data_IF_626388359764
#
_entry.id   IF_626388359764
#
_cell.length_a   1.000
_cell.length_b   1.000
_cell.length_c   1.000
_cell.angle_alpha   90.00
_cell.angle_beta   90.00
_cell.angle_gamma   90.00
#
_symmetry.space_group_name_H-M   'P 1'
#
loop_
_entity.id
_entity.type
_entity.pdbx_description
1 polymer ?
#
# COMPACT_ATOMS: atom_id res chain seq x y z
N UNK A 1 -41.74 1.01 -11.96
CA UNK A 1 -40.61 0.39 -12.83
C UNK A 1 -39.79 0.32 -12.10
N UNK A 2 -39.49 -0.65 -10.60
CA UNK A 2 -38.43 -0.80 -10.44
C UNK A 2 -37.29 -1.52 -11.16
N UNK A 3 -36.10 -0.53 -11.48
CA UNK A 3 -34.71 -1.53 -12.37
C UNK A 3 -34.15 -2.48 -11.15
N UNK A 4 -34.39 -3.19 -11.28
CA UNK A 4 -33.61 -4.48 -11.43
C UNK A 4 -31.99 -4.55 -11.06
N UNK A 5 -31.18 -4.85 -9.81
CA UNK A 5 -29.87 -4.37 -9.49
C UNK A 5 -29.15 -5.68 -9.87
N UNK A 6 -28.40 -5.93 -11.12
CA UNK A 6 -28.24 -6.94 -11.40
C UNK A 6 -26.88 -7.52 -10.22
N UNK A 7 -27.30 -8.74 -9.16
CA UNK A 7 -26.31 -8.83 -8.50
C UNK A 7 -25.08 -9.53 -9.34
N UNK A 8 -23.96 -9.06 -9.76
CA UNK A 8 -22.62 -9.56 -10.01
C UNK A 8 -22.30 -10.07 -9.03
N UNK A 9 -21.87 -11.41 -8.88
CA UNK A 9 -21.62 -12.06 -7.16
C UNK A 9 -19.89 -11.82 -7.38
N UNK A 10 -19.29 -10.62 -7.33
CA UNK A 10 -18.13 -10.15 -6.94
C UNK A 10 -17.98 -9.42 -5.62
N UNK A 11 -17.44 -9.76 -4.49
CA UNK A 11 -17.51 -8.94 -3.45
C UNK A 11 -16.19 -7.69 -3.78
N UNK A 12 -16.93 -6.77 -3.40
CA UNK A 12 -15.86 -5.60 -3.87
C UNK A 12 -14.56 -5.82 -2.64
N UNK A 13 -13.41 -6.12 -3.70
CA UNK A 13 -12.01 -6.61 -3.52
C UNK A 13 -12.25 -5.01 -2.54
N UNK A 14 -11.77 -5.17 -0.78
CA UNK A 14 -11.57 -4.36 -0.10
C UNK A 14 -10.40 -3.36 -0.10
N UNK A 15 -10.00 -2.70 -1.07
CA UNK A 15 -9.25 -2.24 -1.28
C UNK A 15 -8.83 -0.85 -0.27
N UNK A 16 -10.00 -0.45 -0.05
CA UNK A 16 -9.86 0.72 0.93
C UNK A 16 -9.36 0.24 2.35
N UNK A 17 -9.54 -0.86 2.47
CA UNK A 17 -8.67 -0.50 4.47
C UNK A 17 -7.21 -0.86 4.17
N UNK A 18 -6.70 -1.52 3.05
CA UNK A 18 -5.20 -1.72 2.64
C UNK A 18 -4.66 -0.53 2.12
N UNK A 19 -3.15 -0.37 2.42
CA UNK A 19 -2.04 0.11 1.56
C UNK A 19 -2.00 -0.65 0.56
N UNK A 20 -1.91 0.25 -0.56
CA UNK A 20 -1.51 -0.48 -2.09
C UNK A 20 -0.16 -0.91 -2.34
N UNK A 21 -0.73 -2.29 -2.89
CA UNK A 21 0.20 -3.22 -3.03
C UNK A 21 1.55 -2.99 -4.34
N UNK A 22 2.92 -2.65 -4.07
CA UNK A 22 4.02 -1.87 -4.44
C UNK A 22 3.65 -2.90 -5.63
N UNK A 23 3.59 -4.04 -6.53
CA UNK A 23 3.71 -5.25 -7.15
C UNK A 23 3.58 -4.47 -8.48
N UNK A 24 2.31 -3.84 -8.20
CA UNK A 24 1.37 -3.27 -9.47
C UNK A 24 1.98 -2.20 -9.67
N UNK A 25 2.07 -1.03 -8.61
CA UNK A 25 2.44 -0.04 -8.59
C UNK A 25 3.68 0.11 -9.61
N UNK A 26 4.66 -0.53 -9.30
CA UNK A 26 6.44 -0.64 -10.20
C UNK A 26 5.94 -1.25 -11.19
N UNK A 27 4.59 -1.56 -11.98
CA UNK A 27 4.97 -1.78 -13.46
C UNK A 27 5.09 -0.68 -14.07
N UNK A 28 4.66 0.36 -13.29
CA UNK A 28 4.34 1.61 -14.48
C UNK A 28 5.10 2.94 -13.85
N UNK A 29 5.80 2.70 -12.90
CA UNK A 29 6.43 3.76 -12.16
C UNK A 29 8.08 3.00 -11.46
N UNK A 30 9.23 3.75 -10.64
CA UNK A 30 10.14 3.04 -10.57
C UNK A 30 10.46 3.29 -8.76
N UNK A 31 10.83 1.88 -8.58
CA UNK A 31 11.36 1.97 -7.05
C UNK A 31 11.94 3.30 -6.46
N UNK A 32 12.20 4.25 -7.03
CA UNK A 32 12.87 5.15 -6.55
C UNK A 32 11.78 6.41 -6.13
N UNK A 33 10.88 6.26 -7.52
CA UNK A 33 9.65 7.03 -7.22
C UNK A 33 8.42 6.89 -5.68
N UNK A 34 8.82 5.74 -5.35
CA UNK A 34 8.16 4.92 -4.13
C UNK A 34 8.68 4.53 -3.07
N UNK A 35 10.02 4.92 -2.91
CA UNK A 35 11.22 3.97 -1.55
C UNK A 35 10.25 5.20 -0.65
N UNK A 36 10.45 6.83 -0.58
CA UNK A 36 9.54 7.44 0.59
C UNK A 36 8.23 7.46 0.76
N UNK A 37 7.46 6.50 0.05
CA UNK A 37 6.05 6.67 0.53
C UNK A 37 5.66 4.87 1.30
N UNK A 38 6.62 4.08 1.64
CA UNK A 38 6.42 2.70 2.46
C UNK A 38 6.11 2.87 3.45
N UNK A 39 4.95 2.34 3.42
CA UNK A 39 4.28 2.13 4.85
C UNK A 39 5.33 1.44 5.77
N UNK A 40 5.79 1.71 6.93
CA UNK A 40 6.66 1.06 7.88
C UNK A 40 6.09 -0.02 8.59
N UNK A 41 4.53 0.06 8.71
CA UNK A 41 3.95 -1.32 9.03
C UNK A 41 3.59 -2.60 8.30
N UNK A 42 2.95 -2.24 6.88
CA UNK A 42 2.88 -3.42 5.83
C UNK A 42 3.78 -3.31 5.04
N UNK A 43 4.82 -2.52 4.50
CA UNK A 43 6.25 -2.26 3.51
C UNK A 43 5.15 -2.49 2.46
N UNK A 44 4.11 -1.90 1.85
CA UNK A 44 3.41 -1.88 0.96
C UNK A 44 3.22 -0.15 0.58
N UNK A 45 2.87 0.19 -0.39
CA UNK A 45 2.81 2.10 -0.51
C UNK A 45 1.38 2.54 0.14
N UNK A 46 1.89 3.52 1.13
CA UNK A 46 0.88 3.54 1.98
C UNK A 46 -0.36 4.31 1.15
N UNK A 47 -1.38 4.06 1.65
CA UNK A 47 -2.89 4.92 1.56
C UNK A 47 -2.93 5.49 2.59
N UNK A 48 -3.59 6.84 2.31
CA UNK A 48 -3.81 7.75 2.72
C UNK A 48 -2.57 7.92 4.44
N UNK A 49 -1.66 8.75 3.78
CA UNK A 49 -0.14 8.90 3.98
C UNK A 49 -0.28 9.14 5.55
N UNK A 50 0.37 8.76 6.71
CA UNK A 50 0.60 9.79 7.75
C UNK A 50 1.84 9.52 7.96
N UNK A 51 2.51 10.79 8.10
CA UNK A 51 3.89 11.50 8.56
C UNK A 51 3.76 11.42 10.27
N UNK A 52 5.37 10.30 10.35
CA UNK A 52 5.38 10.37 11.88
C UNK A 52 6.64 11.54 12.76
N UNK A 53 6.25 11.59 13.67
CA UNK A 53 7.02 12.83 14.11
C UNK A 53 7.88 12.02 15.18
N UNK A 54 8.83 11.74 15.61
CA UNK A 54 9.33 10.81 16.56
C UNK A 54 10.93 11.49 16.69
N UNK A 55 11.19 12.07 17.65
CA UNK A 55 12.58 12.34 18.20
C UNK A 55 13.74 11.56 18.27
N UNK A 56 13.26 10.38 18.85
CA UNK A 56 14.58 9.17 19.11
C UNK A 56 14.57 8.70 17.29
N UNK A 57 14.22 8.74 16.09
CA UNK A 57 13.91 8.56 14.85
C UNK A 57 14.28 9.57 14.05
N UNK A 58 14.42 11.32 14.76
CA UNK A 58 15.14 11.96 13.87
C UNK A 58 15.52 12.70 12.63
N UNK A 59 16.83 11.50 12.90
CA UNK A 59 18.39 11.47 12.46
C UNK A 59 18.09 10.53 11.54
N UNK A 60 16.91 9.49 11.52
CA UNK A 60 16.97 8.68 10.01
C UNK A 60 16.76 9.36 9.36
N UNK A 61 17.60 8.72 8.11
CA UNK A 61 17.52 9.33 6.84
C UNK A 61 16.12 8.40 5.96
N UNK A 62 15.30 7.79 6.77
CA UNK A 62 14.28 6.61 6.55
C UNK A 62 12.99 7.94 6.60
N UNK A 63 12.17 7.36 4.91
CA UNK A 63 10.60 8.47 5.63
C UNK A 63 9.75 7.27 6.51
N UNK A 64 9.40 8.22 7.13
CA UNK A 64 8.64 7.84 8.85
C UNK A 64 6.89 8.05 8.13
N UNK A 65 6.76 7.60 7.23
CA UNK A 65 5.43 6.98 6.27
C UNK A 65 4.57 5.79 7.10
N UNK A 66 3.17 5.93 7.69
CA UNK A 66 2.51 4.97 7.70
C UNK A 66 1.31 5.31 7.19
N UNK A 67 0.51 3.96 6.54
CA UNK A 67 -1.30 4.52 6.28
C UNK A 67 -1.93 4.37 7.26
N UNK A 68 -2.97 5.43 6.78
CA UNK A 68 -3.93 5.69 8.39
C UNK A 68 -4.27 4.28 8.74
N UNK A 69 -4.82 3.64 8.14
CA UNK A 69 -5.56 2.14 9.03
C UNK A 69 -4.78 1.19 9.03
N UNK A 70 -3.57 1.27 8.71
CA UNK A 70 -2.41 0.47 9.57
C UNK A 70 -2.03 0.95 10.87
N UNK A 71 -1.70 2.21 11.17
CA UNK A 71 -1.35 3.32 11.98
C UNK A 71 -2.60 2.72 13.17
N UNK A 72 -3.93 3.17 12.75
CA UNK A 72 -4.82 2.27 13.65
C UNK A 72 -5.03 1.27 13.98
N UNK A 73 -5.01 -0.03 13.22
CA UNK A 73 -4.95 -1.34 13.89
C UNK A 73 -3.37 -1.84 14.79
N UNK A 74 -2.12 -0.59 14.24
CA UNK A 74 -1.32 -0.69 15.35
C UNK A 74 -1.48 -0.59 16.37
N UNK A 75 -2.14 0.56 16.68
CA UNK A 75 -2.63 1.58 17.70
C UNK A 75 -3.43 1.17 18.57
N UNK A 76 -4.38 0.25 18.18
CA UNK A 76 -5.48 -0.77 19.04
C UNK A 76 -5.11 -1.66 19.30
N UNK A 77 -3.62 -2.20 19.10
CA UNK A 77 -3.24 -3.40 19.34
C UNK A 77 -2.11 -3.17 20.55
N UNK A 78 -1.59 -2.21 20.50
CA UNK A 78 -0.26 -1.92 21.08
C UNK A 78 -0.34 0.18 21.15
N UNK A 79 -1.06 0.65 22.09
CA UNK A 79 -1.50 2.03 22.74
C UNK A 79 -0.01 2.92 22.92
N UNK A 80 -0.51 3.81 22.37
CA UNK A 80 1.03 4.79 22.56
C UNK A 80 2.14 4.18 22.00
N UNK A 81 2.50 2.58 21.20
CA UNK A 81 3.77 2.75 21.13
C UNK A 81 4.14 3.22 19.58
N UNK A 82 5.19 3.59 19.28
CA UNK A 82 6.24 3.63 17.94
C UNK A 82 6.14 2.40 16.98
N UNK A 83 5.67 2.58 15.94
CA UNK A 83 6.02 1.86 14.85
C UNK A 83 7.19 1.28 14.37
N UNK A 84 7.98 1.78 14.75
CA UNK A 84 9.79 1.31 14.73
C UNK A 84 10.11 0.96 15.77
N UNK A 85 10.02 1.28 16.96
CA UNK A 85 10.62 0.52 18.24
C UNK A 85 9.88 0.58 19.43
N UNK A 86 9.74 -0.09 20.54
CA UNK A 86 8.57 0.17 22.05
C UNK A 86 9.02 1.23 22.58
N UNK A 87 8.74 2.47 22.08
CA UNK A 87 8.43 4.16 22.86
C UNK A 87 7.37 4.43 22.59
N UNK A 88 7.27 5.29 23.61
CA UNK A 88 5.85 6.34 23.40
C UNK A 88 6.44 7.73 22.99
N UNK A 89 5.31 8.80 22.59
CA UNK A 89 5.45 10.14 22.22
C UNK A 89 6.14 10.39 21.02
N UNK A 90 5.34 9.39 20.40
CA UNK A 90 5.25 9.60 18.43
C UNK A 90 4.62 10.66 18.15
N UNK A 91 4.62 11.69 17.76
CA UNK A 91 3.19 12.58 16.80
C UNK A 91 2.87 12.05 15.57
N UNK A 92 1.51 12.31 14.84
CA UNK A 92 1.16 11.67 14.01
C UNK A 92 0.48 12.50 13.07
N UNK A 93 0.86 13.31 11.68
CA UNK A 93 0.39 14.02 10.94
C UNK A 93 -0.48 13.42 9.61
N UNK A 94 -1.37 14.48 9.36
CA UNK A 94 -1.66 14.02 7.58
C UNK A 94 -0.94 14.37 6.66
N UNK A 95 -0.15 13.61 6.04
CA UNK A 95 0.81 14.79 4.92
C UNK A 95 0.22 14.79 3.46
N UNK A 96 -0.18 15.87 3.21
CA UNK A 96 -0.28 15.74 2.48
C UNK A 96 0.30 16.28 1.27
N UNK A 97 1.62 16.55 1.17
CA UNK A 97 2.21 16.26 -0.15
C UNK A 97 2.38 14.76 -0.42
N UNK A 98 2.96 13.61 0.76
CA UNK A 98 3.06 12.43 0.63
C UNK A 98 1.86 12.11 -0.47
N UNK A 99 0.33 12.25 0.02
CA UNK A 99 -0.44 12.03 -0.57
C UNK A 99 -0.86 12.52 -2.40
N UNK A 100 -0.87 13.55 -2.21
CA UNK A 100 -0.35 14.01 -3.78
C UNK A 100 0.27 13.71 -4.68
N UNK A 101 1.59 13.13 -4.27
CA UNK A 101 2.90 12.38 -4.66
C UNK A 101 2.20 10.70 -5.24
N UNK A 102 1.18 10.02 -4.29
CA UNK A 102 1.14 8.83 -4.52
C UNK A 102 -0.55 8.77 -5.47
N UNK A 103 -1.03 9.86 -5.25
CA UNK A 103 -2.11 10.19 -6.31
C UNK A 103 -1.64 10.58 -7.73
N UNK A 104 -0.71 11.02 -7.47
CA UNK A 104 0.24 10.94 -9.25
C UNK A 104 0.84 10.17 -9.84
N UNK A 105 1.08 8.85 -9.01
CA UNK A 105 1.61 7.23 -9.27
C UNK A 105 0.87 7.07 -10.81
N UNK A 106 1.37 6.34 -11.58
CA UNK A 106 0.63 5.77 -12.83
C UNK A 106 -0.19 4.45 -12.48
N UNK A 107 -0.72 3.58 -12.53
CA UNK A 107 -1.60 2.68 -11.70
C UNK A 107 -1.65 1.82 -12.95
N UNK A 108 -1.62 0.35 -13.68
CA UNK A 108 -2.02 -0.59 -13.68
C UNK A 108 -3.74 -1.22 -12.64
N UNK A 109 -4.70 -1.32 -13.28
CA UNK A 109 -6.15 -1.56 -13.06
C UNK A 109 -5.75 -2.66 -12.38
N UNK A 110 -5.60 -2.91 -10.72
CA UNK A 110 -5.33 -4.53 -9.99
C UNK A 110 -6.16 -5.68 -10.61
N UNK A 111 -6.83 -5.88 -10.81
CA UNK A 111 -7.54 -7.02 -11.62
C UNK A 111 -7.00 -6.83 -13.15
N UNK A 112 -6.65 -6.34 -13.65
CA UNK A 112 -5.96 -6.51 -14.91
C UNK A 112 -4.41 -7.39 -14.75
N UNK A 113 -3.85 -6.51 -13.51
CA UNK A 113 -2.80 -7.18 -13.18
C UNK A 113 -2.92 -8.49 -12.88
N UNK A 114 -3.56 -8.92 -11.96
CA UNK A 114 -4.24 -10.18 -11.79
C UNK A 114 -3.96 -11.27 -13.05
N UNK A 115 -5.18 -10.87 -13.87
CA UNK A 115 -5.02 -11.30 -15.11
C UNK A 115 -3.83 -11.46 -16.04
N UNK A 116 -2.98 -10.42 -15.99
CA UNK A 116 -1.70 -10.75 -16.80
C UNK A 116 -0.83 -11.72 -15.82
N UNK A 117 -0.47 -11.55 -14.66
CA UNK A 117 0.44 -12.57 -13.63
C UNK A 117 0.02 -14.06 -14.54
N UNK A 118 -1.34 -14.19 -14.46
CA UNK A 118 -1.66 -15.59 -14.57
C UNK A 118 -1.34 -16.17 -16.17
N UNK A 119 -1.36 -14.81 -16.92
CA UNK A 119 -1.46 -15.71 -18.09
C UNK A 119 0.38 -16.02 -18.49
N UNK A 120 1.19 -15.31 -18.01
CA UNK A 120 2.38 -15.31 -17.94
C UNK A 120 2.67 -16.36 -17.34
N UNK A 121 2.48 -17.10 -16.43
CA UNK A 121 3.05 -18.29 -15.87
C UNK A 121 2.36 -19.14 -16.53
N UNK A 122 1.25 -19.50 -17.43
CA UNK A 122 0.86 -20.34 -18.19
C UNK A 122 1.74 -20.26 -19.70
N UNK A 123 1.88 -19.38 -20.18
CA UNK A 123 3.15 -19.06 -20.84
C UNK A 123 4.72 -20.03 -20.95
N UNK A 124 5.15 -19.68 -19.83
CA UNK A 124 6.58 -19.87 -18.67
C UNK A 124 6.32 -21.66 -18.40
N UNK A 125 5.62 -21.99 -18.03
CA UNK A 125 5.32 -23.82 -18.03
C UNK A 125 4.87 -24.56 -19.05
N UNK A 126 4.26 -24.35 -20.16
CA UNK A 126 4.58 -24.51 -21.69
C UNK A 126 5.80 -24.73 -22.80
N UNK A 127 5.93 -23.32 -21.97
CA UNK A 127 7.86 -22.94 -22.89
C UNK A 127 8.80 -24.76 -22.00
N UNK A 128 8.64 -24.79 -20.83
CA UNK A 128 9.82 -25.72 -19.93
C UNK A 128 9.38 -27.19 -20.34
N UNK A 129 7.75 -27.70 -20.98
CA UNK A 129 7.57 -28.88 -21.08
C UNK A 129 7.90 -29.19 -22.43
N UNK A 130 8.31 -28.23 -23.05
CA UNK A 130 8.44 -28.49 -24.41
C UNK A 130 10.27 -28.65 -24.87
N UNK A 131 10.65 -28.78 -24.01
CA UNK A 131 12.84 -28.28 -23.76
C UNK A 131 12.97 -30.15 -23.31
#
# INVERSE_FOLDING_TARGET
KTSKEIETGVSPVSLEKYCFGKEWILQLNQQEQITHFICLICKQVARNPIEMDCTQHQDSNESLIVGANCLKQFLSMNPNSCPVQPHNGCLYSQCKVAQLQIDDLRVVCPRQFQQDSQTTTRVQQRSEEEE
#
